data_IF_570407421063
#
_entry.id   IF_570407421063
#
_cell.length_a   1.000
_cell.length_b   1.000
_cell.length_c   1.000
_cell.angle_alpha   90.00
_cell.angle_beta   90.00
_cell.angle_gamma   90.00
#
_symmetry.space_group_name_H-M   'P 1'
#
loop_
_entity.id
_entity.type
_entity.pdbx_description
1 polymer ?
#
# COMPACT_ATOMS: atom_id res chain seq x y z
N UNK A 1 13.73 7.58 -57.80
CA UNK A 1 15.54 8.16 -56.69
C UNK A 1 15.52 7.19 -55.61
N UNK A 2 15.44 6.06 -55.50
CA UNK A 2 16.57 5.39 -54.97
C UNK A 2 17.23 5.97 -53.91
N UNK A 3 17.20 4.92 -52.56
CA UNK A 3 17.97 4.66 -51.87
C UNK A 3 17.87 4.02 -51.56
N UNK A 4 18.75 2.70 -51.00
CA UNK A 4 18.36 1.32 -50.57
C UNK A 4 19.78 1.44 -49.53
N UNK A 5 19.68 0.96 -48.56
CA UNK A 5 20.43 1.08 -46.96
C UNK A 5 20.68 0.25 -46.65
N UNK A 6 21.93 -0.38 -46.67
CA UNK A 6 22.41 -2.07 -46.20
C UNK A 6 23.52 -1.30 -45.30
N UNK A 7 23.17 -2.99 -44.52
CA UNK A 7 24.21 -3.44 -43.70
C UNK A 7 24.55 -2.92 -41.92
N UNK A 8 24.44 -3.55 -41.13
CA UNK A 8 25.71 -4.45 -40.55
C UNK A 8 25.52 -5.13 -39.50
N UNK A 9 25.35 -6.91 -39.79
CA UNK A 9 25.61 -7.62 -38.49
C UNK A 9 27.13 -8.18 -38.00
N UNK A 10 26.87 -7.68 -36.82
CA UNK A 10 28.24 -7.86 -36.40
C UNK A 10 28.10 -9.19 -35.19
N UNK A 11 28.14 -10.18 -35.56
CA UNK A 11 28.57 -11.42 -34.57
C UNK A 11 29.70 -11.82 -34.13
N UNK A 12 29.90 -10.62 -32.53
CA UNK A 12 30.72 -11.02 -31.60
C UNK A 12 30.56 -11.92 -30.83
N UNK A 13 31.73 -13.44 -31.56
CA UNK A 13 31.82 -14.76 -30.80
C UNK A 13 32.20 -14.18 -29.40
N UNK A 14 31.76 -14.39 -28.25
CA UNK A 14 32.83 -14.12 -26.92
C UNK A 14 33.40 -15.60 -26.78
N UNK A 15 34.30 -15.66 -26.26
CA UNK A 15 34.94 -17.01 -25.80
C UNK A 15 35.01 -17.14 -24.52
N UNK A 16 34.56 -18.23 -24.12
CA UNK A 16 34.51 -18.80 -22.35
C UNK A 16 36.02 -18.44 -21.70
N UNK A 17 35.73 -17.73 -21.01
CA UNK A 17 37.11 -17.44 -20.14
C UNK A 17 36.55 -17.75 -18.64
N UNK A 18 37.70 -19.71 -18.65
CA UNK A 18 37.89 -20.39 -17.66
C UNK A 18 38.57 -19.60 -16.42
N UNK A 19 37.33 -19.24 -15.55
CA UNK A 19 38.24 -18.75 -14.00
C UNK A 19 38.53 -20.04 -13.40
N UNK A 20 39.58 -19.67 -13.08
CA UNK A 20 39.83 -20.99 -12.04
C UNK A 20 39.45 -20.62 -10.80
N UNK A 21 38.95 -21.08 -10.05
CA UNK A 21 38.70 -20.74 -8.36
C UNK A 21 39.50 -21.21 -7.73
N UNK A 22 40.09 -20.02 -7.69
CA UNK A 22 40.85 -20.07 -5.99
C UNK A 22 40.67 -20.87 -5.01
N UNK A 23 40.86 -21.67 -4.37
CA UNK A 23 40.91 -22.45 -2.85
C UNK A 23 40.62 -21.72 -1.68
N UNK A 24 39.39 -21.36 -1.57
CA UNK A 24 38.38 -20.86 -0.33
C UNK A 24 38.73 -21.78 0.65
N UNK A 25 39.72 -20.87 1.27
CA UNK A 25 40.43 -20.51 2.66
C UNK A 25 38.49 -21.62 3.45
N UNK A 26 38.84 -22.29 4.25
CA UNK A 26 37.94 -22.90 5.10
C UNK A 26 37.83 -22.14 6.56
N UNK A 27 36.40 -22.32 6.42
CA UNK A 27 36.11 -20.80 7.64
C UNK A 27 36.56 -21.74 9.37
N UNK A 28 37.33 -20.91 9.64
CA UNK A 28 37.56 -21.21 11.08
C UNK A 28 36.75 -22.19 12.01
N UNK A 29 37.11 -23.08 12.73
CA UNK A 29 36.14 -23.69 13.53
C UNK A 29 35.85 -23.12 14.99
N UNK A 30 34.35 -23.66 14.86
CA UNK A 30 33.72 -22.35 16.08
C UNK A 30 33.69 -23.29 17.13
N UNK A 31 34.85 -22.43 18.15
CA UNK A 31 34.44 -23.12 19.89
C UNK A 31 33.74 -23.49 19.98
N UNK A 32 32.82 -24.18 20.79
CA UNK A 32 31.23 -24.44 20.89
C UNK A 32 31.77 -24.24 22.31
N UNK A 33 31.54 -22.46 23.07
CA UNK A 33 31.41 -22.44 24.67
C UNK A 33 30.55 -23.48 25.23
N UNK A 34 31.03 -23.56 26.39
CA UNK A 34 31.12 -24.40 27.46
C UNK A 34 29.17 -24.59 28.21
N UNK A 35 28.53 -24.99 27.90
CA UNK A 35 27.28 -25.76 28.79
C UNK A 35 27.44 -24.97 30.09
N UNK A 36 27.13 -23.41 30.72
CA UNK A 36 26.74 -22.93 31.83
C UNK A 36 25.85 -23.92 32.15
N UNK A 37 26.04 -23.98 34.16
CA UNK A 37 24.93 -24.65 34.80
C UNK A 37 24.23 -23.56 35.17
N UNK A 38 22.98 -24.09 35.47
CA UNK A 38 21.73 -23.17 35.67
C UNK A 38 22.02 -22.93 37.15
N UNK A 39 22.15 -21.49 37.50
CA UNK A 39 21.99 -20.95 38.64
C UNK A 39 20.32 -20.47 39.23
N UNK A 40 19.95 -21.56 40.04
CA UNK A 40 18.39 -21.33 40.23
C UNK A 40 17.77 -19.73 40.61
N UNK A 41 17.85 -18.75 39.90
CA UNK A 41 17.76 -17.38 40.85
C UNK A 41 16.32 -17.65 40.86
N UNK A 42 15.62 -17.37 42.15
CA UNK A 42 14.20 -17.86 42.53
C UNK A 42 13.77 -15.89 42.24
N UNK A 43 12.72 -16.57 41.05
CA UNK A 43 11.85 -15.12 40.53
C UNK A 43 10.87 -14.33 41.76
N UNK A 44 10.69 -13.08 41.97
CA UNK A 44 9.82 -13.16 42.78
C UNK A 44 8.71 -12.99 42.34
N UNK A 45 7.68 -13.39 42.48
CA UNK A 45 6.37 -13.44 41.55
C UNK A 45 5.39 -12.29 42.00
N UNK A 46 5.76 -11.57 40.55
CA UNK A 46 4.98 -10.25 40.90
C UNK A 46 3.59 -10.85 40.71
N UNK A 47 2.51 -9.29 41.01
CA UNK A 47 0.77 -9.73 40.97
C UNK A 47 0.39 -9.43 39.48
N UNK A 48 0.17 -10.51 38.48
CA UNK A 48 -0.70 -10.06 37.47
C UNK A 48 -1.81 -9.39 37.66
N UNK A 49 -2.18 -8.05 37.32
CA UNK A 49 -3.23 -7.31 37.39
C UNK A 49 -2.83 -7.00 35.49
N UNK A 50 -2.84 -7.65 34.58
CA UNK A 50 -3.40 -7.02 33.48
C UNK A 50 -4.59 -7.49 33.01
N UNK A 51 -5.27 -6.39 33.18
CA UNK A 51 -6.62 -5.96 32.69
C UNK A 51 -6.46 -5.58 31.14
N UNK A 52 -6.13 -6.46 30.45
CA UNK A 52 -5.90 -6.66 28.84
C UNK A 52 -7.28 -5.67 28.65
N UNK A 53 -6.86 -3.88 28.58
CA UNK A 53 -7.75 -3.47 27.70
C UNK A 53 -8.39 -4.32 26.40
N UNK A 54 -9.53 -4.94 26.15
CA UNK A 54 -10.00 -5.28 24.87
C UNK A 54 -10.10 -4.82 24.01
N UNK A 55 -9.36 -5.14 22.83
CA UNK A 55 -9.99 -4.32 21.39
C UNK A 55 -10.71 -3.54 21.56
N UNK A 56 -11.15 -2.54 21.57
CA UNK A 56 -11.98 -1.38 21.48
C UNK A 56 -12.30 -1.61 19.97
N UNK A 57 -13.27 -1.89 19.94
CA UNK A 57 -14.33 -2.16 18.34
C UNK A 57 -14.53 -0.82 17.61
N UNK A 58 -13.23 -0.97 16.51
CA UNK A 58 -13.40 0.12 15.45
C UNK A 58 -14.99 0.05 15.40
N UNK A 59 -15.39 1.40 15.55
CA UNK A 59 -16.99 1.99 14.52
C UNK A 59 -16.85 1.53 13.33
N UNK A 60 -18.02 0.49 13.24
CA UNK A 60 -18.32 0.03 11.97
C UNK A 60 -18.25 1.46 10.74
N UNK A 61 -17.57 1.83 10.36
CA UNK A 61 -17.53 3.06 9.21
C UNK A 61 -18.59 2.79 8.39
N UNK A 62 -19.78 3.27 8.43
CA UNK A 62 -20.58 3.61 7.79
C UNK A 62 -20.47 4.39 6.47
N UNK A 63 -20.61 4.46 4.96
CA UNK A 63 -20.73 5.59 4.58
C UNK A 63 -21.52 6.51 4.38
N UNK A 64 -21.05 7.77 4.45
CA UNK A 64 -22.36 9.04 4.58
C UNK A 64 -23.59 8.50 3.90
N UNK A 65 -24.44 9.02 4.19
CA UNK A 65 -25.83 8.97 4.22
C UNK A 65 -26.02 9.12 2.64
N UNK A 66 -26.79 8.89 1.75
CA UNK A 66 -26.69 9.17 -0.29
C UNK A 66 -25.43 8.50 -0.74
N UNK A 67 -24.24 8.09 -0.18
CA UNK A 67 -22.87 7.13 -0.50
C UNK A 67 -23.29 5.91 -1.37
N UNK A 68 -23.60 5.84 -2.78
CA UNK A 68 -24.46 4.86 -3.15
C UNK A 68 -22.84 4.28 -3.83
N UNK A 69 -22.73 2.96 -3.73
CA UNK A 69 -21.95 1.76 -3.97
C UNK A 69 -21.79 1.93 -5.87
N UNK A 70 -20.56 1.53 -6.25
CA UNK A 70 -20.77 2.07 -7.66
C UNK A 70 -18.97 0.77 -7.87
N UNK A 71 -18.83 0.01 -8.94
CA UNK A 71 -17.78 -0.87 -9.57
C UNK A 71 -16.43 0.42 -10.08
N UNK A 72 -17.44 0.81 -11.28
CA UNK A 72 -16.11 2.16 -11.72
C UNK A 72 -16.59 3.39 -11.87
N UNK A 73 -15.79 4.49 -11.39
CA UNK A 73 -16.42 5.84 -11.46
C UNK A 73 -14.86 6.69 -12.02
N UNK A 74 -15.32 7.81 -12.36
CA UNK A 74 -13.88 8.55 -13.10
C UNK A 74 -14.50 9.87 -13.41
N UNK A 75 -13.68 10.64 -12.44
CA UNK A 75 -13.91 12.11 -12.32
C UNK A 75 -12.56 13.00 -12.31
N UNK A 76 -12.95 13.94 -13.72
CA UNK A 76 -11.43 14.41 -14.54
C UNK A 76 -12.00 16.10 -14.28
N UNK A 77 -11.28 16.47 -13.88
CA UNK A 77 -11.21 18.15 -13.58
C UNK A 77 -9.86 18.69 -14.11
N UNK A 78 -9.77 19.80 -14.80
CA UNK A 78 -8.84 20.57 -15.36
C UNK A 78 -8.41 21.23 -14.13
N UNK A 79 -9.12 22.12 -13.91
CA UNK A 79 -8.87 23.14 -12.62
C UNK A 79 -10.22 22.77 -11.27
N UNK A 80 -9.60 22.77 -9.98
CA UNK A 80 -10.15 22.96 -8.49
C UNK A 80 -10.18 21.80 -7.72
N UNK A 81 -10.81 21.69 -7.25
CA UNK A 81 -11.15 20.62 -6.16
C UNK A 81 -12.22 19.26 -6.72
N UNK A 82 -11.48 18.46 -5.99
CA UNK A 82 -12.27 17.12 -6.07
C UNK A 82 -12.50 16.55 -4.57
N UNK A 83 -14.45 16.59 -4.18
CA UNK A 83 -14.15 16.37 -3.01
C UNK A 83 -15.34 15.16 -2.83
N UNK A 84 -15.30 14.21 -1.99
CA UNK A 84 -16.70 13.65 -2.01
C UNK A 84 -15.92 11.94 -1.06
N UNK A 85 -17.38 11.57 -0.67
CA UNK A 85 -17.30 9.75 -0.04
C UNK A 85 -17.15 8.71 -1.36
N UNK A 86 -17.32 8.08 -1.88
CA UNK A 86 -16.99 7.14 -2.99
C UNK A 86 -17.04 5.83 -2.15
N UNK A 87 -17.91 5.29 -2.69
CA UNK A 87 -17.92 3.56 -2.19
C UNK A 87 -18.00 2.91 -3.08
N UNK A 88 -16.85 1.78 -3.30
CA UNK A 88 -16.32 1.04 -4.22
C UNK A 88 -16.73 -0.61 -4.23
N UNK A 89 -17.75 -1.00 -5.20
CA UNK A 89 -17.76 -2.33 -4.77
C UNK A 89 -17.88 -2.87 -6.26
N UNK A 90 -16.63 -4.29 -6.33
CA UNK A 90 -15.86 -4.43 -7.31
C UNK A 90 -17.00 -5.22 -7.59
N UNK A 91 -18.08 -6.30 -7.17
CA UNK A 91 -19.20 -7.04 -7.08
C UNK A 91 -19.82 -6.46 -7.98
N UNK A 92 -20.25 -5.26 -8.31
CA UNK A 92 -21.16 -4.71 -9.48
C UNK A 92 -21.34 -4.30 -10.70
N UNK A 93 -21.59 -5.88 -11.52
CA UNK A 93 -21.14 -5.46 -13.05
C UNK A 93 -21.97 -4.36 -13.62
N UNK A 94 -21.57 -3.19 -14.28
CA UNK A 94 -21.62 -2.46 -14.90
C UNK A 94 -21.84 -2.91 -16.82
N UNK A 95 -23.08 -2.56 -17.50
CA UNK A 95 -22.91 -2.59 -18.92
C UNK A 95 -21.45 -2.00 -19.17
N UNK A 96 -21.24 -2.52 -20.52
CA UNK A 96 -19.81 -2.07 -21.13
C UNK A 96 -19.83 -0.40 -21.74
N UNK A 97 -21.25 -0.35 -22.47
CA UNK A 97 -21.51 1.06 -22.54
C UNK A 97 -21.73 2.37 -21.61
N UNK A 98 -21.81 1.97 -20.26
CA UNK A 98 -21.76 2.87 -18.56
C UNK A 98 -20.26 2.91 -18.64
N UNK A 99 -19.29 2.04 -18.98
CA UNK A 99 -17.80 2.54 -18.15
C UNK A 99 -17.09 3.40 -18.65
N UNK A 100 -16.24 3.93 -17.98
CA UNK A 100 -15.51 5.05 -18.75
C UNK A 100 -14.52 4.53 -19.51
N UNK A 101 -13.99 5.45 -20.84
CA UNK A 101 -13.63 4.92 -22.22
C UNK A 101 -12.11 4.67 -21.27
N UNK A 102 -11.32 3.32 -22.01
CA UNK A 102 -10.17 3.30 -21.55
C UNK A 102 -8.98 4.11 -22.01
N UNK A 103 -8.11 4.56 -21.37
CA UNK A 103 -6.91 5.35 -22.21
C UNK A 103 -6.12 4.12 -23.05
N UNK A 104 -5.34 4.65 -24.23
CA UNK A 104 -4.42 3.75 -24.88
C UNK A 104 -3.33 2.53 -24.27
N UNK A 105 -2.69 3.01 -23.22
CA UNK A 105 -2.31 1.67 -22.14
C UNK A 105 -2.90 1.07 -21.64
N UNK A 106 -4.57 1.52 -21.53
CA UNK A 106 -5.64 0.56 -20.38
C UNK A 106 -6.61 -0.49 -21.19
N UNK A 107 -6.46 -1.85 -19.93
CA UNK A 107 -7.05 -2.95 -21.12
C UNK A 107 -8.43 -2.69 -20.03
N UNK A 108 -9.42 -3.84 -20.02
CA UNK A 108 -10.54 -3.69 -19.59
C UNK A 108 -10.12 -4.13 -17.95
N UNK A 109 -9.42 -5.61 -18.38
CA UNK A 109 -8.63 -6.15 -16.87
C UNK A 109 -7.20 -5.04 -16.05
N UNK A 110 -7.10 -3.72 -16.71
CA UNK A 110 -6.00 -2.78 -15.99
C UNK A 110 -7.02 -1.23 -15.68
N UNK A 111 -8.21 -1.18 -16.36
CA UNK A 111 -9.29 -0.46 -15.21
C UNK A 111 -9.58 -0.39 -14.21
N UNK A 112 -8.89 1.23 -13.90
CA UNK A 112 -9.34 1.25 -12.33
C UNK A 112 -10.64 1.48 -11.72
N UNK A 113 -10.95 1.06 -10.91
CA UNK A 113 -12.47 1.10 -10.11
C UNK A 113 -13.02 2.66 -9.73
N UNK A 114 -11.48 3.45 -9.29
CA UNK A 114 -11.98 4.65 -8.88
C UNK A 114 -10.71 5.55 -9.71
N UNK A 115 -10.85 6.72 -10.33
CA UNK A 115 -10.17 7.71 -11.10
C UNK A 115 -10.76 8.59 -10.61
N UNK A 116 -9.50 9.56 -10.23
CA UNK A 116 -9.67 10.83 -9.27
C UNK A 116 -8.47 11.96 -9.82
N UNK A 117 -8.80 12.89 -10.75
CA UNK A 117 -7.75 13.53 -11.55
C UNK A 117 -8.03 14.94 -11.79
N UNK A 118 -7.21 15.82 -11.22
CA UNK A 118 -7.45 17.30 -11.47
C UNK A 118 -5.90 17.69 -12.27
N UNK A 119 -5.52 18.68 -12.55
CA UNK A 119 -4.23 19.54 -13.04
C UNK A 119 -4.11 19.99 -11.89
N UNK A 120 -5.12 21.15 -11.51
CA UNK A 120 -4.82 22.45 -10.69
C UNK A 120 -5.41 21.67 -9.74
N UNK A 121 -5.00 21.33 -8.60
CA UNK A 121 -5.90 21.80 -7.22
C UNK A 121 -5.85 20.26 -6.32
N UNK A 122 -6.83 20.76 -5.32
CA UNK A 122 -6.80 19.15 -4.19
C UNK A 122 -7.84 18.52 -4.54
N UNK A 123 -7.63 17.28 -4.31
CA UNK A 123 -8.42 15.95 -4.14
C UNK A 123 -8.50 15.32 -2.38
N UNK A 124 -9.45 15.53 -2.07
CA UNK A 124 -9.74 15.34 -0.55
C UNK A 124 -10.95 13.91 -0.63
N UNK A 125 -10.66 12.83 -0.96
CA UNK A 125 -11.35 11.58 -0.75
C UNK A 125 -11.36 10.22 0.77
N UNK A 126 -12.38 10.00 0.34
CA UNK A 126 -13.09 8.99 1.60
C UNK A 126 -12.95 7.85 0.81
N UNK A 127 -12.25 7.15 0.65
CA UNK A 127 -13.19 5.78 -0.13
C UNK A 127 -13.16 4.84 0.48
N UNK A 128 -14.76 4.27 0.62
CA UNK A 128 -15.07 3.07 1.20
C UNK A 128 -15.12 1.72 0.34
N UNK A 129 -14.45 0.60 0.89
CA UNK A 129 -14.14 -0.55 0.12
C UNK A 129 -15.31 -1.67 0.60
N UNK A 130 -16.17 -1.92 -0.32
CA UNK A 130 -17.31 -3.11 0.43
C UNK A 130 -16.85 -4.24 -0.46
N UNK A 131 -16.80 -4.90 0.30
CA UNK A 131 -16.31 -6.71 -0.52
C UNK A 131 -18.03 -7.61 0.02
N UNK A 132 -18.11 -7.94 -1.05
CA UNK A 132 -19.00 -9.27 -0.75
C UNK A 132 -18.08 -10.12 0.01
N UNK A 133 -18.75 -10.69 0.78
CA UNK A 133 -18.35 -11.75 1.57
C UNK A 133 -18.35 -12.98 0.12
N UNK A 134 -17.00 -14.04 0.53
CA UNK A 134 -16.74 -15.45 -0.55
C UNK A 134 -17.73 -16.36 0.26
N UNK A 135 -19.38 -16.04 -0.54
CA UNK A 135 -20.11 -16.95 -0.15
C UNK A 135 -19.29 -18.46 -0.57
N UNK A 136 -18.16 -19.35 -1.45
CA UNK A 136 -17.42 -20.03 -1.77
C UNK A 136 -16.42 -20.39 -1.32
N UNK A 137 -15.63 -21.03 -0.32
CA UNK A 137 -14.48 -21.13 -0.34
C UNK A 137 -13.53 -21.62 -1.66
N UNK A 138 -14.16 -22.30 -2.46
CA UNK A 138 -13.57 -22.92 -3.29
C UNK A 138 -13.47 -22.00 -4.81
N UNK A 139 -14.37 -20.68 -5.08
CA UNK A 139 -14.47 -19.82 -5.86
C UNK A 139 -13.02 -18.27 -5.08
N UNK A 140 -12.76 -18.60 -4.18
CA UNK A 140 -12.48 -17.59 -3.28
C UNK A 140 -10.75 -17.46 -4.43
N UNK A 141 -10.24 -18.66 -4.46
CA UNK A 141 -8.66 -18.36 -5.50
C UNK A 141 -8.23 -18.29 -6.80
N UNK A 142 -9.51 -18.42 -8.08
CA UNK A 142 -9.98 -17.60 -8.75
C UNK A 142 -10.33 -16.41 -8.54
N UNK A 143 -11.26 -15.86 -7.46
CA UNK A 143 -12.14 -14.70 -7.20
C UNK A 143 -10.93 -13.59 -6.61
N UNK A 144 -9.99 -13.78 -6.40
CA UNK A 144 -9.14 -12.85 -5.72
C UNK A 144 -8.57 -12.27 -6.47
N UNK A 145 -7.99 -12.36 -7.84
CA UNK A 145 -7.52 -11.89 -8.96
C UNK A 145 -8.20 -10.68 -9.36
N UNK A 146 -9.48 -11.45 -10.10
CA UNK A 146 -10.95 -10.31 -10.48
C UNK A 146 -10.94 -9.43 -9.61
N UNK A 147 -11.31 -9.78 -8.04
CA UNK A 147 -11.54 -8.48 -7.60
C UNK A 147 -10.62 -7.32 -7.07
N UNK A 148 -9.75 -7.88 -7.14
CA UNK A 148 -9.13 -6.66 -6.84
C UNK A 148 -9.30 -5.24 -7.37
N UNK A 149 -9.46 -3.97 -6.38
CA UNK A 149 -10.13 -2.86 -6.15
C UNK A 149 -8.93 -1.98 -6.97
N UNK A 150 -8.80 -1.13 -8.19
CA UNK A 150 -7.75 -0.34 -7.81
C UNK A 150 -8.81 1.17 -8.22
N UNK A 151 -7.50 1.94 -7.42
CA UNK A 151 -7.78 3.48 -7.21
C UNK A 151 -6.41 4.07 -7.73
N UNK A 152 -6.74 5.01 -8.37
CA UNK A 152 -5.77 5.92 -9.18
C UNK A 152 -6.47 7.64 -9.08
N UNK A 153 -5.53 8.09 -8.47
CA UNK A 153 -5.73 9.67 -7.85
C UNK A 153 -4.44 10.27 -8.51
N UNK A 154 -4.94 11.44 -9.28
CA UNK A 154 -3.83 12.32 -10.01
C UNK A 154 -3.60 13.83 -9.82
N UNK A 155 -2.79 14.25 -9.08
CA UNK A 155 -2.69 15.94 -9.34
C UNK A 155 -1.59 16.37 -10.36
N UNK A 156 -1.53 17.47 -11.23
CA UNK A 156 -0.15 18.14 -11.37
C UNK A 156 0.25 18.68 -10.25
N UNK A 157 -0.60 19.74 -9.92
CA UNK A 157 -0.23 21.06 -8.70
C UNK A 157 -1.56 20.77 -7.94
N UNK A 158 -0.99 20.62 -6.43
CA UNK A 158 -1.59 20.50 -5.55
C UNK A 158 -1.47 19.21 -4.43
N UNK A 159 -2.83 19.31 -3.47
CA UNK A 159 -2.76 17.92 -2.82
C UNK A 159 -3.79 16.98 -2.65
N UNK A 160 -3.17 15.88 -2.35
CA UNK A 160 -4.28 14.59 -2.27
C UNK A 160 -4.33 14.23 -1.10
N UNK A 161 -5.72 14.28 -0.36
CA UNK A 161 -6.08 13.60 1.13
C UNK A 161 -6.75 12.49 0.60
N UNK A 162 -6.23 11.54 1.28
CA UNK A 162 -6.46 9.69 0.99
C UNK A 162 -7.15 9.17 1.82
N UNK A 163 -7.98 8.65 2.07
CA UNK A 163 -8.76 7.62 3.32
C UNK A 163 -9.17 6.32 2.93
N UNK A 164 -9.17 5.40 3.36
CA UNK A 164 -9.03 4.13 2.84
C UNK A 164 -9.84 2.98 3.53
N UNK A 165 -10.94 2.87 3.49
CA UNK A 165 -12.15 2.98 4.56
C UNK A 165 -12.91 1.36 4.37
N UNK A 166 -12.20 0.46 5.26
CA UNK A 166 -12.60 -1.22 4.91
C UNK A 166 -14.08 -1.48 5.42
N UNK A 167 -15.32 -1.95 4.92
CA UNK A 167 -16.86 -1.55 5.40
C UNK A 167 -16.98 -3.15 5.97
N UNK A 168 -16.63 -4.31 5.49
CA UNK A 168 -16.97 -5.43 6.05
C UNK A 168 -15.67 -6.49 6.09
N UNK A 169 -15.48 -7.01 4.63
CA UNK A 169 -14.01 -7.93 4.41
C UNK A 169 -12.88 -6.99 3.60
N UNK A 170 -12.05 -7.38 4.25
CA UNK A 170 -10.60 -7.12 3.56
C UNK A 170 -10.52 -7.88 2.50
N UNK A 171 -10.43 -6.51 1.45
CA UNK A 171 -10.77 -6.84 0.31
C UNK A 171 -8.81 -6.23 -0.60
N UNK A 172 -8.52 -7.14 -1.25
CA UNK A 172 -7.13 -7.12 -2.58
C UNK A 172 -7.35 -5.20 -3.05
N UNK A 173 -6.59 -4.43 -2.48
CA UNK A 173 -6.24 -2.89 -3.27
C UNK A 173 -5.38 -2.47 -3.51
N UNK A 174 -4.77 -2.21 -4.96
CA UNK A 174 -4.15 -1.43 -5.14
C UNK A 174 -4.10 0.37 -5.87
N UNK A 175 -3.85 0.85 -4.94
CA UNK A 175 -3.80 2.74 -4.90
C UNK A 175 -2.66 2.98 -5.28
N UNK A 176 -2.78 3.76 -5.86
CA UNK A 176 -1.66 4.73 -7.41
C UNK A 176 -1.74 6.44 -6.59
N UNK A 177 -1.38 6.86 -6.17
CA UNK A 177 -1.43 8.56 -5.98
C UNK A 177 -0.01 8.99 -6.83
N UNK A 178 -0.49 10.16 -7.26
CA UNK A 178 0.96 11.28 -8.46
C UNK A 178 0.37 12.42 -7.57
N UNK A 179 1.16 13.11 -7.34
CA UNK A 179 1.61 15.13 -7.85
C UNK A 179 2.61 14.96 -7.98
N UNK A 180 2.24 16.03 -9.16
CA UNK A 180 4.36 16.56 -9.77
C UNK A 180 4.68 17.72 -8.48
N UNK A 181 4.18 19.08 -8.16
CA UNK A 181 4.04 19.38 -6.81
C UNK A 181 2.83 19.43 -6.16
N UNK A 182 3.27 19.14 -4.37
CA UNK A 182 2.27 19.64 -3.39
C UNK A 182 2.16 18.08 -2.48
N UNK A 183 1.54 18.01 -1.73
CA UNK A 183 1.60 16.91 -0.76
C UNK A 183 0.83 16.20 -0.66
N UNK A 184 1.06 14.57 -0.68
CA UNK A 184 0.17 13.69 -0.57
C UNK A 184 0.13 13.07 0.64
N UNK A 185 -1.53 12.97 1.44
CA UNK A 185 -1.47 12.05 2.84
C UNK A 185 -2.59 11.64 2.54
N UNK A 186 -2.10 9.92 3.05
CA UNK A 186 -2.67 8.85 3.22
C UNK A 186 -2.90 8.22 4.68
N UNK A 187 -4.44 7.72 4.41
CA UNK A 187 -4.83 7.37 5.98
C UNK A 187 -5.31 5.45 5.18
N UNK A 188 -3.89 4.74 6.26
CA UNK A 188 -4.34 3.39 5.84
C UNK A 188 -5.26 2.71 7.42
N UNK A 189 -6.32 1.74 6.18
CA UNK A 189 -6.69 0.68 7.17
C UNK A 189 -5.53 -0.16 8.40
N UNK A 190 -5.86 0.01 9.62
CA UNK A 190 -5.22 -1.53 10.16
C UNK A 190 -4.78 -2.58 9.68
N UNK A 191 -5.95 -3.09 8.93
CA UNK A 191 -5.64 -4.29 8.38
C UNK A 191 -4.76 -4.09 6.77
N UNK A 192 -4.40 -3.17 6.47
CA UNK A 192 -3.65 -2.55 5.10
C UNK A 192 -2.02 -4.05 5.75
N UNK A 193 -2.32 -5.00 4.24
CA UNK A 193 -0.97 -5.28 4.17
C UNK A 193 -0.33 -5.55 2.92
N UNK A 194 1.07 -5.29 2.32
CA UNK A 194 1.11 -5.27 1.45
C UNK A 194 2.73 -4.22 1.13
N UNK A 195 3.19 -4.35 0.07
CA UNK A 195 4.06 -3.14 -0.21
C UNK A 195 3.65 -1.69 -0.30
N UNK A 196 4.85 -1.04 0.23
CA UNK A 196 4.28 0.27 0.11
C UNK A 196 5.93 1.06 -0.61
N UNK A 197 5.45 1.57 -2.03
CA UNK A 197 6.35 2.46 -2.60
C UNK A 197 6.75 4.19 -2.32
N UNK A 198 7.06 5.00 -2.10
CA UNK A 198 7.13 6.22 -1.85
C UNK A 198 8.17 6.51 -2.72
N UNK A 199 7.97 7.30 -4.26
CA UNK A 199 8.62 7.76 -4.63
C UNK A 199 8.59 9.21 -4.79
N UNK A 200 10.11 10.04 -4.21
CA UNK A 200 9.81 11.77 -3.57
C UNK A 200 11.66 11.61 -4.85
N UNK A 201 11.15 13.10 -5.95
CA UNK A 201 12.51 13.47 -6.17
C UNK A 201 12.94 14.39 -5.68
N UNK A 202 12.01 15.58 -4.76
CA UNK A 202 12.59 16.71 -3.78
C UNK A 202 11.27 17.05 -2.90
N UNK A 203 11.97 16.44 -1.12
CA UNK A 203 11.16 16.76 -0.22
C UNK A 203 11.58 15.46 0.30
N UNK A 204 10.11 15.22 1.28
CA UNK A 204 10.77 13.64 2.43
C UNK A 204 9.41 13.03 2.36
N UNK A 205 9.71 11.82 2.33
CA UNK A 205 8.25 10.60 3.05
C UNK A 205 8.75 10.65 4.48
N UNK A 206 7.50 10.96 5.34
CA UNK A 206 7.05 10.19 6.82
C UNK A 206 6.08 9.12 7.23
N UNK A 207 6.71 7.80 7.58
CA UNK A 207 5.67 7.33 8.08
C UNK A 207 5.23 7.41 9.29
N UNK A 208 3.82 7.73 10.24
CA UNK A 208 3.50 7.49 11.10
C UNK A 208 4.34 6.39 12.16
N UNK A 209 4.32 6.56 13.53
CA UNK A 209 4.99 5.76 14.54
C UNK A 209 4.77 4.27 14.41
N UNK A 210 3.01 4.17 14.46
CA UNK A 210 2.26 2.93 14.02
C UNK A 210 2.70 2.51 12.49
N UNK A 211 2.52 3.31 12.11
CA UNK A 211 3.28 2.48 10.31
C UNK A 211 4.51 1.70 10.30
N UNK A 212 5.33 2.87 10.98
CA UNK A 212 6.87 2.71 10.95
C UNK A 212 6.98 1.19 11.51
N UNK A 213 6.32 1.27 12.97
CA UNK A 213 6.76 -0.35 13.48
C UNK A 213 6.05 -1.38 13.21
N UNK A 214 5.38 -0.94 12.64
CA UNK A 214 4.98 -2.50 11.68
C UNK A 214 5.36 -2.55 10.25
N UNK A 215 6.23 -1.58 9.79
CA UNK A 215 6.73 -1.96 8.61
C UNK A 215 8.23 -2.60 8.54
N UNK A 216 9.00 -3.45 7.19
CA UNK A 216 10.14 -3.89 7.27
C UNK A 216 10.49 -2.90 6.10
N UNK A 217 11.36 -2.23 6.51
CA UNK A 217 11.81 -1.95 4.82
C UNK A 217 12.80 -2.54 4.15
N UNK A 218 12.21 -2.26 2.78
CA UNK A 218 12.85 -3.52 1.58
C UNK A 218 14.09 -2.96 0.96
N UNK A 219 14.28 -1.10 0.93
CA UNK A 219 15.61 -1.13 0.54
C UNK A 219 15.00 0.39 -0.27
N UNK A 220 15.87 1.58 -0.59
CA UNK A 220 16.13 2.67 -1.37
C UNK A 220 16.62 2.77 -2.66
N UNK A 221 15.80 2.80 -3.57
CA UNK A 221 16.67 2.95 -5.27
C UNK A 221 15.86 3.83 -6.01
N UNK A 222 16.75 4.83 -6.59
CA UNK A 222 16.16 5.97 -7.99
C UNK A 222 15.32 6.82 -7.25
N UNK A 223 14.89 7.29 -5.48
CA UNK A 223 14.33 8.39 -4.57
C UNK A 223 13.11 7.06 -3.96
N UNK A 224 12.96 5.69 -4.64
CA UNK A 224 11.98 5.16 -4.15
C UNK A 224 12.07 4.71 -3.07
N UNK A 225 11.80 5.11 -1.94
CA UNK A 225 11.60 3.67 -0.62
C UNK A 225 10.83 2.85 -0.32
N UNK A 226 11.00 1.71 -0.09
CA UNK A 226 10.19 0.67 -0.27
C UNK A 226 10.18 -0.04 0.82
N UNK A 227 9.02 -0.27 1.15
CA UNK A 227 8.62 -0.58 2.43
C UNK A 227 7.70 -2.29 2.93
N UNK A 228 7.51 -2.91 3.52
CA UNK A 228 6.36 -4.18 3.63
C UNK A 228 5.85 -3.85 5.27
N UNK A 229 4.08 -3.52 4.43
CA UNK A 229 3.62 -3.13 6.03
C UNK A 229 2.64 -4.36 6.41
N UNK A 230 2.73 -4.66 7.51
CA UNK A 230 1.88 -5.78 8.21
C UNK A 230 1.09 -5.59 9.42
N UNK A 231 0.14 -6.18 10.16
CA UNK A 231 -0.51 -6.48 10.85
C UNK A 231 0.32 -5.89 12.67
N UNK A 232 1.61 -6.70 12.59
CA UNK A 232 2.46 -6.68 13.81
C UNK A 232 1.37 -7.50 14.62
N UNK A 233 0.50 -8.65 14.15
CA UNK A 233 0.71 -9.87 14.73
C UNK A 233 1.78 -10.39 14.90
N UNK A 234 2.34 -10.16 16.08
CA UNK A 234 3.54 -11.02 16.65
C UNK A 234 3.54 -12.87 16.69
N UNK A 235 2.80 -13.25 16.04
CA UNK A 235 2.75 -14.56 16.17
C UNK A 235 3.74 -15.31 14.46
N UNK A 236 4.57 -13.96 14.24
CA UNK A 236 5.42 -14.52 13.23
C UNK A 236 5.57 -14.87 11.79
N UNK A 237 3.78 -14.83 12.06
CA UNK A 237 3.62 -15.59 10.41
C UNK A 237 3.15 -14.43 9.10
N UNK A 238 3.58 -12.86 9.42
CA UNK A 238 4.00 -11.86 8.75
C UNK A 238 5.39 -12.33 7.53
N UNK A 239 5.55 -13.41 7.07
CA UNK A 239 6.98 -13.59 6.47
C UNK A 239 7.23 -13.07 5.05
N UNK A 240 7.70 -12.60 5.35
CA UNK A 240 7.93 -11.71 3.63
C UNK A 240 8.11 -13.31 2.89
N UNK A 241 8.43 -13.96 3.74
CA UNK A 241 8.48 -15.09 2.27
C UNK A 241 7.16 -16.08 1.57
N UNK A 242 5.73 -15.40 1.91
CA UNK A 242 5.14 -15.02 1.59
C UNK A 242 4.85 -14.87 0.11
N UNK A 243 5.96 -13.51 -0.27
CA UNK A 243 6.09 -12.88 -1.63
C UNK A 243 6.72 -13.61 -2.45
N UNK A 244 7.93 -14.27 -1.84
CA UNK A 244 8.84 -15.38 -2.54
C UNK A 244 8.02 -16.52 -2.72
N UNK A 245 7.18 -17.22 -2.51
CA UNK A 245 6.29 -18.63 -2.45
C UNK A 245 5.57 -18.70 -3.97
N UNK A 246 5.41 -17.40 -4.62
CA UNK A 246 4.96 -17.66 -6.19
C UNK A 246 6.23 -17.14 -7.37
N UNK A 247 6.73 -18.76 -7.44
CA UNK A 247 7.88 -18.83 -8.40
C UNK A 247 6.52 -18.80 -9.70
N UNK A 248 6.41 -17.34 -10.57
CA UNK A 248 6.62 -17.28 -11.51
C UNK A 248 5.66 -15.26 -11.94
N UNK A 249 5.23 -15.57 -13.16
CA UNK A 249 4.89 -14.36 -13.68
C UNK A 249 3.42 -13.93 -13.29
N UNK A 250 2.84 -14.56 -12.13
CA UNK A 250 1.61 -14.77 -11.08
C UNK A 250 1.58 -13.49 -10.24
N UNK A 251 2.69 -12.70 -9.97
CA UNK A 251 2.18 -11.18 -9.26
C UNK A 251 1.87 -11.29 -7.79
N UNK A 252 2.17 -9.94 -7.19
CA UNK A 252 1.62 -9.83 -6.23
C UNK A 252 -0.34 -9.89 -5.70
N UNK A 253 -0.69 -10.67 -4.92
CA UNK A 253 -2.00 -10.19 -5.23
C UNK A 253 -2.84 -9.73 -3.75
N UNK A 254 -1.89 -9.30 -2.85
CA UNK A 254 -2.30 -8.09 -1.41
C UNK A 254 -2.70 -7.17 -2.34
N UNK A 255 -2.73 -6.46 -0.74
CA UNK A 255 -2.86 -4.96 -0.86
C UNK A 255 -1.43 -4.04 -1.48
N UNK A 256 -1.27 -2.73 -2.02
CA UNK A 256 -0.28 -2.36 -2.79
C UNK A 256 -0.48 -0.83 -2.38
N UNK A 257 0.28 -0.26 -2.29
CA UNK A 257 0.16 1.69 -2.27
C UNK A 257 1.57 1.68 -2.75
N UNK A 258 1.40 3.30 -3.81
CA UNK A 258 2.56 3.45 -4.32
C UNK A 258 1.93 5.17 -4.57
N UNK A 259 3.12 5.58 -4.21
CA UNK A 259 2.63 7.22 -3.55
C UNK A 259 3.99 7.91 -4.15
N UNK A 260 3.78 9.13 -4.99
CA UNK A 260 4.92 9.68 -6.09
C UNK A 260 4.89 11.02 -5.68
N UNK A 261 5.66 11.81 -5.38
CA UNK A 261 5.70 13.15 -5.66
C UNK A 261 6.92 13.54 -6.10
N UNK A 262 6.63 14.67 -7.06
CA UNK A 262 8.12 15.47 -7.54
C UNK A 262 8.61 16.06 -7.17
N UNK A 263 7.70 16.93 -6.47
CA UNK A 263 8.25 18.41 -5.13
C UNK A 263 7.27 17.93 -4.11
N UNK A 264 7.59 17.81 -3.08
CA UNK A 264 7.14 18.24 -1.61
C UNK A 264 6.43 17.06 -1.06
N UNK A 265 5.69 16.44 -0.42
CA UNK A 265 5.53 15.76 0.69
C UNK A 265 4.86 14.70 0.95
N UNK A 266 4.94 13.40 1.25
CA UNK A 266 4.16 12.28 1.46
C UNK A 266 4.52 11.57 2.96
N UNK A 267 3.08 11.55 3.47
CA UNK A 267 2.89 11.37 4.69
C UNK A 267 1.37 10.39 4.70
N UNK A 268 2.34 9.24 5.44
CA UNK A 268 1.57 7.73 5.62
C UNK A 268 0.86 7.55 7.00
N UNK A 269 -0.22 7.46 7.44
CA UNK A 269 -0.77 7.08 8.48
C UNK A 269 -1.72 6.30 8.87
N UNK A 270 -2.27 5.58 9.81
CA UNK A 270 -3.22 4.86 10.08
C UNK A 270 -4.50 5.87 10.16
N UNK A 271 -5.87 5.50 9.79
CA UNK A 271 -6.78 6.15 9.68
C UNK A 271 -7.33 6.29 11.56
N UNK A 272 -6.92 5.42 12.34
CA UNK A 272 -7.37 5.91 13.79
C UNK A 272 -6.27 6.59 14.47
N UNK A 273 -4.97 7.02 13.96
CA UNK A 273 -4.18 7.97 14.04
C UNK A 273 -4.45 9.16 13.87
N UNK A 274 -5.59 9.30 13.25
CA UNK A 274 -6.60 10.81 12.91
C UNK A 274 -6.77 11.20 13.91
N UNK A 275 -7.78 10.36 14.42
CA UNK A 275 -8.75 10.69 15.45
C UNK A 275 -8.56 11.00 16.67
N UNK A 276 -7.27 10.22 17.06
CA UNK A 276 -6.47 10.68 18.31
C UNK A 276 -6.07 11.76 17.91
N UNK A 277 -5.10 12.75 16.60
CA UNK A 277 -4.97 14.16 16.95
C UNK A 277 -6.58 15.31 16.77
N UNK A 278 -7.32 15.21 16.33
CA UNK A 278 -8.56 15.59 16.57
C UNK A 278 -9.50 15.74 17.86
N UNK A 279 -8.99 14.45 18.69
CA UNK A 279 -9.24 14.69 20.23
C UNK A 279 -8.31 15.92 21.10
N UNK A 280 -7.16 15.70 21.03
CA UNK A 280 -6.11 16.41 21.39
C UNK A 280 -6.64 17.67 21.12
N UNK A 281 -6.70 18.26 20.02
CA UNK A 281 -7.13 19.40 19.27
C UNK A 281 -8.13 20.15 20.07
N UNK A 282 -9.32 19.10 20.26
CA UNK A 282 -10.49 19.49 20.90
C UNK A 282 -10.50 19.40 22.18
N UNK A 283 -9.79 18.67 22.92
CA UNK A 283 -9.37 19.14 24.22
C UNK A 283 -8.54 20.22 24.40
N UNK A 284 -7.76 20.63 23.91
CA UNK A 284 -6.71 21.83 24.35
C UNK A 284 -7.53 23.04 23.97
N UNK A 285 -8.57 23.29 22.79
CA UNK A 285 -9.62 24.02 22.20
C UNK A 285 -9.85 24.42 23.58
N UNK A 286 -10.70 23.09 24.09
CA UNK A 286 -11.61 23.27 25.17
C UNK A 286 -11.09 23.69 26.75
N UNK A 287 -9.70 23.19 26.62
CA UNK A 287 -9.12 23.76 27.83
C UNK A 287 -8.88 25.45 27.73
N UNK A 288 -8.39 26.25 26.33
CA UNK A 288 -8.19 27.58 26.08
C UNK A 288 -9.56 28.34 25.90
N UNK A 289 -10.79 27.49 26.25
CA UNK A 289 -11.85 28.40 26.68
C UNK A 289 -12.03 29.16 25.19
N UNK A 290 -12.07 28.12 24.06
CA UNK A 290 -12.44 28.33 23.03
C UNK A 290 -13.38 27.78 22.20
#
# INVERSE_FOLDING_TARGET
>A
MIILGSKRQQDQATAPVQRAFDEMDAPPAYTSLGRATPIPVAIPTLPLDQTNPSSSHNPFYMPPAGVRPTNHLSLEKSDGRIEGSFCIDPSISLPAHLLPPLRGDETEGTRPNLRLRTKDGRIDASVYVQGSPIQNPGEALKSFKSRRIRVDMHTKDGSIYARLIPLVAHIPFTLTLYTADGRITLLLPRSFRGPLALTIRDGKAILSPGVLANAVPLGHQDRTSRYFVDDGDNNGNGDIAVWSGVSGDEGWTGDEVRAETRDGSVYVRYLDEEEEQLSVWQSLARMIGV
#
